data_IF_441018861731
#
_entry.id   IF_441018861731
#
_cell.length_a   1.000
_cell.length_b   1.000
_cell.length_c   1.000
_cell.angle_alpha   90.00
_cell.angle_beta   90.00
_cell.angle_gamma   90.00
#
_symmetry.space_group_name_H-M   'P 1'
#
loop_
_entity.id
_entity.type
_entity.pdbx_description
1 polymer ?
#
# COMPACT_ATOMS: atom_id res chain seq x y z
N UNK A 1 62.89 43.49 10.43
CA UNK A 1 61.85 43.92 11.74
C UNK A 1 60.15 42.97 11.53
N UNK A 2 60.05 41.66 11.73
CA UNK A 2 58.80 40.76 11.14
C UNK A 2 57.95 41.19 11.70
N UNK A 3 56.20 41.91 11.14
CA UNK A 3 55.18 41.60 11.66
C UNK A 3 54.48 40.96 11.06
N UNK A 4 54.21 39.72 11.87
CA UNK A 4 53.28 38.92 11.81
C UNK A 4 51.75 39.09 11.91
N UNK A 5 50.66 38.69 11.23
CA UNK A 5 49.43 38.84 10.99
C UNK A 5 48.99 37.71 11.49
N UNK A 6 48.45 37.48 12.34
CA UNK A 6 47.23 36.43 12.96
C UNK A 6 45.96 36.20 12.36
N UNK A 7 45.34 35.58 10.88
CA UNK A 7 43.84 35.46 11.55
C UNK A 7 43.22 34.14 11.71
N UNK A 8 41.91 35.11 12.69
CA UNK A 8 41.23 33.56 13.33
C UNK A 8 40.62 33.40 11.66
N UNK A 9 40.20 31.98 11.86
CA UNK A 9 38.70 31.46 10.74
C UNK A 9 37.58 31.37 11.52
N UNK A 10 36.77 31.82 11.69
CA UNK A 10 35.66 31.55 11.42
C UNK A 10 34.89 30.23 10.99
N UNK A 11 35.19 29.69 11.70
CA UNK A 11 34.50 28.04 11.49
C UNK A 11 34.41 27.04 12.43
N UNK A 12 33.44 27.08 13.38
CA UNK A 12 33.34 26.43 14.64
C UNK A 12 31.25 26.85 15.11
N UNK A 13 30.70 27.53 14.66
CA UNK A 13 29.45 28.12 15.27
C UNK A 13 28.28 27.29 14.20
N UNK A 14 28.44 26.76 13.31
CA UNK A 14 27.26 26.11 12.65
C UNK A 14 26.49 24.88 12.83
N UNK A 15 27.43 23.78 13.90
CA UNK A 15 26.95 22.74 14.46
C UNK A 15 26.07 21.88 15.33
N UNK A 16 25.90 23.22 16.29
CA UNK A 16 24.79 22.55 17.36
C UNK A 16 23.69 23.00 16.90
N UNK A 17 23.24 23.92 15.98
CA UNK A 17 21.33 23.90 16.19
C UNK A 17 20.82 22.69 15.10
N UNK A 18 21.33 21.19 14.59
CA UNK A 18 20.88 20.59 13.61
C UNK A 18 20.15 19.21 14.60
N UNK A 19 20.95 19.41 16.25
CA UNK A 19 20.31 18.12 16.67
C UNK A 19 18.81 18.23 17.42
N UNK A 20 18.61 19.68 17.87
CA UNK A 20 17.73 19.39 18.30
C UNK A 20 15.96 19.22 17.51
N UNK A 21 15.84 19.49 16.01
CA UNK A 21 14.69 19.69 15.53
C UNK A 21 14.41 17.72 15.32
N UNK A 22 15.18 17.34 15.50
CA UNK A 22 14.96 15.75 14.51
C UNK A 22 14.60 14.80 15.80
N UNK A 23 14.66 15.32 17.24
CA UNK A 23 14.37 14.59 18.59
C UNK A 23 12.34 14.77 18.70
N UNK A 24 11.81 15.70 17.73
CA UNK A 24 10.25 15.82 18.46
C UNK A 24 9.34 15.41 17.54
N UNK A 25 10.04 15.20 16.10
CA UNK A 25 9.09 14.26 15.16
C UNK A 25 9.01 12.71 15.51
N UNK A 26 9.81 11.91 16.38
CA UNK A 26 9.80 10.68 16.86
C UNK A 26 8.29 10.28 17.73
N UNK A 27 7.94 11.88 18.49
CA UNK A 27 7.51 11.32 19.64
C UNK A 27 5.55 11.09 18.94
N UNK A 28 5.02 11.11 18.03
CA UNK A 28 3.72 11.06 17.52
C UNK A 28 3.55 10.29 16.93
N UNK A 29 3.82 9.09 16.42
CA UNK A 29 3.79 7.71 15.56
C UNK A 29 3.54 6.68 16.83
N UNK A 30 2.96 6.56 18.15
CA UNK A 30 2.54 5.13 18.34
C UNK A 30 1.49 4.37 17.84
N UNK A 31 1.92 3.53 16.90
CA UNK A 31 1.10 2.54 16.63
C UNK A 31 -0.08 2.43 17.80
N UNK A 32 -1.59 2.84 17.34
CA UNK A 32 -2.84 2.67 17.77
C UNK A 32 -3.19 0.94 18.63
N UNK A 33 -2.71 1.01 19.98
CA UNK A 33 -2.83 0.05 20.21
C UNK A 33 -4.82 -0.39 20.53
N UNK A 34 -5.32 -1.18 19.39
CA UNK A 34 -6.89 -1.62 19.57
C UNK A 34 -6.96 -2.51 21.11
N UNK A 35 -7.87 -2.13 21.65
CA UNK A 35 -8.44 -2.35 22.77
C UNK A 35 -9.12 -3.87 22.15
N UNK A 36 -8.16 -5.16 22.81
CA UNK A 36 -9.07 -6.24 23.42
C UNK A 36 -9.77 -6.30 24.21
N UNK A 37 -10.79 -6.15 23.82
CA UNK A 37 -12.23 -6.25 25.16
C UNK A 37 -13.71 -7.37 24.76
N UNK A 38 -12.49 -8.89 24.84
CA UNK A 38 -13.95 -9.66 25.45
C UNK A 38 -13.70 -10.50 26.91
N UNK A 39 -13.57 -10.24 27.84
CA UNK A 39 -14.00 -11.22 29.34
C UNK A 39 -14.54 -9.70 30.12
N UNK A 40 -15.85 -10.47 30.53
CA UNK A 40 -16.71 -9.67 31.65
C UNK A 40 -17.81 -10.02 31.45
N UNK A 41 -18.13 -11.34 31.28
CA UNK A 41 -19.73 -11.62 32.26
C UNK A 41 -19.90 -13.44 33.05
N UNK A 42 -19.08 -13.24 33.94
CA UNK A 42 -19.78 -14.39 35.44
C UNK A 42 -19.14 -13.80 36.82
N UNK A 43 -20.48 -13.62 37.32
CA UNK A 43 -20.67 -13.70 38.57
C UNK A 43 -22.02 -13.19 39.34
N UNK A 44 -22.99 -13.85 39.28
CA UNK A 44 -23.80 -13.40 40.42
C UNK A 44 -24.36 -15.07 41.24
N UNK A 45 -23.78 -15.59 42.05
CA UNK A 45 -24.30 -16.60 42.20
C UNK A 45 -25.13 -16.59 44.15
N UNK A 46 -26.42 -16.62 44.24
CA UNK A 46 -27.15 -16.43 45.44
C UNK A 46 -27.80 -17.02 45.20
N UNK A 47 -27.83 -17.97 46.72
CA UNK A 47 -28.53 -19.37 46.99
C UNK A 47 -30.30 -18.52 47.07
N UNK A 48 -31.51 -19.78 46.83
CA UNK A 48 -32.30 -20.26 47.82
C UNK A 48 -33.06 -21.56 46.98
N UNK A 49 -32.80 -21.94 48.58
CA UNK A 49 -33.41 -23.79 48.50
C UNK A 49 -35.05 -24.15 48.04
N UNK A 50 -35.01 -25.29 47.52
CA UNK A 50 -35.81 -26.80 48.04
C UNK A 50 -37.51 -25.85 47.68
N UNK A 51 -38.31 -26.68 46.97
CA UNK A 51 -39.29 -27.74 46.92
C UNK A 51 -39.61 -28.17 45.70
N UNK A 52 -40.09 -29.80 45.91
CA UNK A 52 -40.99 -30.91 45.37
C UNK A 52 -41.99 -30.34 45.68
N UNK A 53 -43.12 -30.36 44.40
CA UNK A 53 -44.13 -30.69 44.40
C UNK A 53 -44.72 -31.19 42.94
N UNK A 54 -45.04 -32.30 42.80
CA UNK A 54 -45.78 -32.65 41.56
C UNK A 54 -47.56 -32.55 41.70
N UNK A 55 -47.74 -31.70 40.77
CA UNK A 55 -48.91 -31.63 40.60
C UNK A 55 -49.35 -31.75 38.82
N UNK A 56 -50.02 -32.51 38.44
CA UNK A 56 -50.36 -32.77 37.29
C UNK A 56 -51.93 -32.09 36.47
N UNK A 57 -51.15 -31.18 35.42
CA UNK A 57 -52.26 -30.39 34.79
C UNK A 57 -52.60 -31.24 33.39
N UNK A 58 -53.77 -31.64 32.98
CA UNK A 58 -54.09 -32.07 31.53
C UNK A 58 -54.83 -30.63 31.35
N UNK A 59 -54.11 -30.45 30.24
CA UNK A 59 -54.79 -29.71 29.29
C UNK A 59 -54.87 -30.02 28.00
N UNK A 60 -56.43 -29.83 27.37
CA UNK A 60 -56.89 -30.94 26.43
C UNK A 60 -56.64 -29.40 25.47
N UNK A 61 -55.84 -29.80 23.96
CA UNK A 61 -55.65 -29.40 23.19
C UNK A 61 -56.37 -29.46 22.39
N UNK A 62 -57.53 -28.72 21.39
CA UNK A 62 -58.25 -28.58 20.46
C UNK A 62 -57.19 -28.72 18.96
N UNK A 63 -57.90 -29.55 18.39
CA UNK A 63 -57.23 -30.17 16.42
C UNK A 63 -57.88 -28.91 16.04
N UNK A 64 -57.71 -27.74 15.68
CA UNK A 64 -58.12 -26.94 14.45
C UNK A 64 -57.02 -25.73 14.33
N UNK A 65 -55.85 -25.45 13.77
CA UNK A 65 -55.22 -24.71 12.86
C UNK A 65 -54.68 -25.02 11.60
N UNK A 66 -54.86 -24.78 10.69
CA UNK A 66 -54.28 -25.24 9.37
C UNK A 66 -52.76 -24.11 9.18
N UNK A 67 -52.10 -24.77 9.30
CA UNK A 67 -50.91 -24.53 7.86
C UNK A 67 -51.05 -23.09 7.09
N UNK A 68 -50.39 -22.08 7.16
CA UNK A 68 -50.13 -21.03 6.22
C UNK A 68 -48.75 -20.43 6.47
N UNK A 69 -47.62 -21.15 6.74
CA UNK A 69 -46.22 -20.70 6.80
C UNK A 69 -45.73 -19.82 5.09
N UNK A 70 -45.46 -18.84 5.29
CA UNK A 70 -45.03 -17.89 3.74
C UNK A 70 -43.68 -18.12 3.62
N UNK A 71 -43.34 -18.01 2.53
CA UNK A 71 -41.79 -18.67 1.70
C UNK A 71 -40.90 -18.13 2.05
N UNK A 72 -40.07 -17.14 3.52
CA UNK A 72 -39.13 -17.20 3.74
C UNK A 72 -37.97 -17.77 3.34
N UNK A 73 -37.92 -19.42 3.93
CA UNK A 73 -36.49 -20.18 3.67
C UNK A 73 -36.40 -20.21 2.11
N UNK A 74 -37.45 -20.01 1.27
CA UNK A 74 -37.05 -20.58 -0.34
C UNK A 74 -36.21 -19.22 -1.16
N UNK A 75 -36.76 -18.02 -0.20
CA UNK A 75 -36.45 -16.93 -0.69
C UNK A 75 -34.62 -17.00 -0.08
N UNK A 76 -34.50 -17.43 1.21
CA UNK A 76 -32.95 -17.27 1.44
C UNK A 76 -32.12 -17.79 0.96
N UNK A 77 -32.78 -19.64 0.85
CA UNK A 77 -31.75 -20.55 0.10
C UNK A 77 -31.31 -20.10 -1.83
N UNK A 78 -32.50 -19.18 -2.22
CA UNK A 78 -32.13 -18.89 -3.58
C UNK A 78 -31.15 -17.34 -3.40
N UNK A 79 -30.97 -17.07 -2.42
CA UNK A 79 -30.01 -15.77 -2.22
C UNK A 79 -29.09 -15.94 -1.70
N UNK A 80 -28.55 -17.48 -1.41
CA UNK A 80 -27.08 -17.99 -0.97
C UNK A 80 -26.71 -18.31 -2.25
N UNK A 81 -27.47 -18.93 -2.90
CA UNK A 81 -26.92 -19.55 -4.59
C UNK A 81 -26.42 -18.77 -5.60
N UNK A 82 -26.92 -17.79 -5.26
CA UNK A 82 -26.70 -16.56 -6.00
C UNK A 82 -25.27 -16.14 -5.63
N UNK A 83 -25.58 -15.86 -4.81
CA UNK A 83 -24.30 -15.36 -4.05
C UNK A 83 -23.07 -16.17 -4.23
N UNK A 84 -23.06 -17.64 -3.97
CA UNK A 84 -22.12 -18.34 -3.99
C UNK A 84 -21.83 -18.28 -5.92
N UNK A 85 -22.51 -18.46 -6.56
CA UNK A 85 -22.66 -18.54 -8.26
C UNK A 85 -21.92 -17.21 -8.96
N UNK A 86 -21.94 -16.03 -7.94
CA UNK A 86 -21.20 -14.80 -8.77
C UNK A 86 -20.10 -15.02 -8.26
N UNK A 87 -19.71 -15.36 -6.91
CA UNK A 87 -18.41 -15.69 -6.05
C UNK A 87 -17.56 -16.51 -7.07
N UNK A 88 -18.14 -17.52 -7.54
CA UNK A 88 -17.60 -18.71 -8.50
C UNK A 88 -17.84 -17.80 -10.06
N UNK A 89 -18.12 -17.06 -10.32
CA UNK A 89 -18.29 -16.52 -11.56
C UNK A 89 -16.84 -15.72 -11.57
N UNK A 90 -16.60 -14.88 -10.44
CA UNK A 90 -15.67 -14.03 -10.28
C UNK A 90 -14.37 -14.59 -10.29
N UNK A 91 -14.26 -15.78 -9.32
CA UNK A 91 -12.56 -16.35 -9.31
C UNK A 91 -12.77 -17.26 -10.60
N UNK A 92 -13.59 -17.77 -11.51
CA UNK A 92 -13.23 -18.29 -12.70
C UNK A 92 -13.28 -17.37 -14.15
N UNK A 93 -13.93 -15.95 -13.62
CA UNK A 93 -12.95 -14.92 -14.95
C UNK A 93 -11.96 -14.23 -14.56
N UNK A 94 -11.86 -14.21 -13.09
CA UNK A 94 -10.14 -14.04 -12.38
C UNK A 94 -9.13 -14.91 -13.36
N UNK A 95 -9.60 -16.69 -13.27
CA UNK A 95 -8.51 -17.12 -13.51
C UNK A 95 -8.12 -17.77 -14.50
N UNK A 96 -9.34 -17.26 -15.36
CA UNK A 96 -9.30 -17.37 -16.94
C UNK A 96 -8.38 -16.04 -17.59
N UNK A 97 -8.12 -14.87 -17.24
CA UNK A 97 -7.67 -13.48 -17.27
C UNK A 97 -6.46 -14.54 -16.99
N UNK A 98 -5.72 -14.76 -16.25
CA UNK A 98 -4.80 -15.26 -15.54
C UNK A 98 -4.16 -16.45 -16.56
N UNK A 99 -4.71 -17.43 -16.70
CA UNK A 99 -4.55 -18.09 -17.78
C UNK A 99 -3.97 -17.30 -19.03
N UNK A 100 -5.54 -16.49 -19.99
CA UNK A 100 -4.67 -15.75 -20.96
C UNK A 100 -3.51 -14.96 -20.66
N UNK A 101 -3.41 -14.49 -19.62
CA UNK A 101 -2.27 -13.78 -19.52
C UNK A 101 -0.68 -14.12 -19.92
N UNK A 102 -0.65 -15.84 -19.30
CA UNK A 102 0.16 -16.52 -18.98
C UNK A 102 0.32 -17.07 -19.87
N UNK A 103 -0.27 -17.12 -21.15
CA UNK A 103 -0.29 -18.16 -22.66
C UNK A 103 0.07 -16.79 -23.89
N UNK A 104 -0.05 -15.22 -23.83
CA UNK A 104 0.68 -14.55 -24.61
C UNK A 104 1.54 -13.86 -23.91
N UNK A 105 2.31 -13.89 -22.92
CA UNK A 105 3.65 -13.95 -22.72
C UNK A 105 4.71 -15.22 -23.03
N UNK A 106 3.99 -16.47 -23.02
CA UNK A 106 4.66 -18.06 -23.59
C UNK A 106 5.37 -17.60 -25.02
N UNK A 107 4.97 -17.20 -25.88
CA UNK A 107 5.10 -16.95 -27.56
C UNK A 107 6.41 -16.08 -27.90
N UNK A 108 7.40 -15.61 -27.27
CA UNK A 108 8.64 -15.04 -27.46
C UNK A 108 9.70 -15.31 -26.72
N UNK A 109 9.82 -16.77 -26.35
CA UNK A 109 11.34 -16.85 -25.75
C UNK A 109 12.42 -17.19 -26.88
N UNK A 110 12.38 -16.01 -27.12
CA UNK A 110 13.99 -15.93 -27.72
C UNK A 110 14.97 -15.91 -26.68
N UNK A 111 15.86 -16.77 -26.43
CA UNK A 111 16.89 -17.23 -25.48
C UNK A 111 17.01 -15.81 -24.55
N UNK A 112 16.23 -16.08 -23.38
CA UNK A 112 16.46 -15.25 -22.07
C UNK A 112 18.21 -15.51 -21.71
N UNK A 113 18.75 -14.17 -21.45
CA UNK A 113 20.25 -13.90 -21.07
C UNK A 113 20.31 -14.93 -19.51
N UNK A 114 21.37 -15.60 -19.55
CA UNK A 114 21.74 -17.15 -18.79
C UNK A 114 22.35 -16.21 -17.84
N UNK A 115 22.11 -15.02 -16.99
CA UNK A 115 22.37 -14.57 -15.72
C UNK A 115 21.93 -13.61 -15.49
N UNK A 116 21.73 -13.53 -14.12
CA UNK A 116 21.13 -12.10 -13.90
C UNK A 116 22.22 -10.59 -14.13
N UNK A 117 21.61 -9.78 -14.98
CA UNK A 117 22.75 -8.79 -14.92
C UNK A 117 23.17 -8.45 -13.24
N UNK A 118 24.67 -8.29 -13.15
CA UNK A 118 25.06 -7.71 -12.08
C UNK A 118 24.79 -6.63 -11.36
N UNK A 119 23.86 -6.73 -10.57
CA UNK A 119 23.25 -5.35 -9.65
C UNK A 119 24.83 -5.32 -8.61
N UNK A 120 24.47 -3.71 -9.09
CA UNK A 120 25.88 -2.77 -8.56
C UNK A 120 25.59 -1.74 -7.35
N UNK A 121 23.93 -2.34 -6.45
CA UNK A 121 23.93 -1.59 -5.86
C UNK A 121 23.10 -3.23 -4.57
N UNK A 122 23.15 -2.72 -3.14
CA UNK A 122 22.86 -3.57 -2.21
C UNK A 122 21.62 -3.93 -2.43
N UNK A 123 21.25 -5.31 -1.78
CA UNK A 123 20.05 -5.86 -1.48
C UNK A 123 19.47 -5.80 0.07
N UNK A 124 18.04 -5.54 -0.09
CA UNK A 124 17.25 -5.94 -0.60
C UNK A 124 16.67 -4.01 -1.23
N UNK A 125 16.24 -4.12 -3.00
CA UNK A 125 15.84 -2.85 -3.41
C UNK A 125 14.65 -2.37 -2.98
N UNK A 126 14.18 -1.80 -1.88
CA UNK A 126 12.89 -1.22 -1.68
C UNK A 126 12.74 -0.22 -2.22
N UNK A 127 11.52 0.03 -3.17
CA UNK A 127 11.15 0.84 -4.28
C UNK A 127 10.23 1.87 -3.20
N UNK A 128 10.64 3.12 -2.69
CA UNK A 128 9.74 3.67 -1.89
C UNK A 128 8.84 4.75 -2.41
N UNK A 129 8.37 4.54 -4.06
CA UNK A 129 7.68 5.41 -4.71
C UNK A 129 6.27 5.02 -4.33
N UNK A 130 5.07 5.66 -4.32
CA UNK A 130 4.08 5.31 -4.10
C UNK A 130 3.20 4.90 -5.34
N UNK A 131 2.29 4.17 -5.29
CA UNK A 131 1.45 3.92 -6.41
C UNK A 131 1.01 4.94 -7.53
N UNK A 132 1.67 4.63 -8.50
CA UNK A 132 1.39 5.39 -9.95
C UNK A 132 2.13 6.00 -9.74
N UNK A 133 3.36 5.63 -9.32
CA UNK A 133 4.59 6.73 -10.11
C UNK A 133 5.34 6.13 -10.95
N UNK A 134 4.85 4.98 -11.61
CA UNK A 134 5.94 4.19 -12.34
C UNK A 134 6.45 2.41 -11.62
N UNK A 135 5.63 2.15 -10.63
CA UNK A 135 6.15 0.91 -10.01
C UNK A 135 6.13 -0.32 -10.76
N UNK A 136 5.14 -0.14 -11.58
CA UNK A 136 5.09 -1.24 -12.41
C UNK A 136 6.16 -1.41 -13.64
N UNK A 137 6.48 -0.17 -14.01
CA UNK A 137 7.79 -0.10 -15.08
C UNK A 137 8.72 -0.45 -14.62
N UNK A 138 9.41 -0.22 -12.96
CA UNK A 138 10.25 -0.15 -12.48
C UNK A 138 10.50 -1.69 -12.26
N UNK A 139 9.16 -2.77 -11.84
CA UNK A 139 9.13 -4.17 -11.72
C UNK A 139 9.54 -4.75 -12.64
N UNK A 140 9.19 -4.41 -14.21
CA UNK A 140 9.69 -4.54 -15.32
C UNK A 140 11.02 -4.70 -16.05
N UNK A 141 11.35 -3.40 -15.38
CA UNK A 141 13.04 -3.03 -15.46
C UNK A 141 13.61 -4.33 -15.07
N UNK A 142 13.67 -4.00 -13.51
CA UNK A 142 14.23 -5.10 -12.50
C UNK A 142 13.83 -7.27 -13.21
N UNK A 143 12.51 -7.23 -13.87
CA UNK A 143 12.69 -8.78 -14.14
C UNK A 143 12.90 -8.89 -15.55
N UNK A 144 13.60 -7.60 -16.55
CA UNK A 144 13.76 -7.83 -17.77
C UNK A 144 15.74 -7.97 -17.86
N UNK A 145 16.60 -7.40 -16.37
CA UNK A 145 17.64 -7.75 -15.67
C UNK A 145 17.36 -9.25 -14.85
N UNK A 146 16.63 -9.74 -14.84
CA UNK A 146 17.03 -10.86 -14.51
C UNK A 146 16.87 -10.94 -12.76
N UNK A 147 16.28 -9.77 -12.32
CA UNK A 147 16.13 -9.92 -10.93
C UNK A 147 14.85 -10.50 -10.16
N UNK A 148 14.83 -10.96 -9.29
CA UNK A 148 13.24 -11.49 -8.63
C UNK A 148 12.75 -9.76 -8.16
N UNK A 149 11.68 -9.63 -8.85
CA UNK A 149 11.37 -8.20 -8.50
C UNK A 149 9.51 -8.84 -8.37
N UNK A 150 9.17 -8.05 -7.24
CA UNK A 150 7.27 -8.26 -6.97
C UNK A 150 7.12 -7.06 -6.82
N UNK A 151 5.45 -7.14 -7.35
CA UNK A 151 4.89 -5.45 -7.40
C UNK A 151 4.13 -6.10 -6.29
N UNK A 152 2.44 -5.52 -6.42
CA UNK A 152 1.37 -5.61 -5.09
C UNK A 152 1.27 -6.81 -4.98
N UNK A 153 1.62 -8.21 -6.02
CA UNK A 153 0.97 -9.39 -6.00
C UNK A 153 1.99 -10.27 -6.38
N UNK A 154 2.67 -11.21 -5.29
CA UNK A 154 3.14 -12.16 -5.26
C UNK A 154 2.90 -13.40 -6.43
N UNK A 155 3.85 -14.37 -6.81
CA UNK A 155 3.07 -15.09 -7.72
C UNK A 155 1.87 -16.13 -7.10
N UNK A 156 1.68 -16.51 -6.02
CA UNK A 156 1.09 -17.22 -5.33
C UNK A 156 -0.44 -16.29 -5.14
N UNK A 157 -0.44 -15.00 -5.54
CA UNK A 157 -1.81 -13.83 -5.30
C UNK A 157 -1.79 -13.19 -3.87
N UNK A 158 -1.07 -13.60 -3.01
CA UNK A 158 -0.78 -12.67 -1.82
C UNK A 158 -0.34 -10.93 -2.13
N UNK A 159 -1.45 -10.67 -1.04
CA UNK A 159 -0.52 -8.88 -1.26
C UNK A 159 0.94 -8.69 -0.48
N UNK A 160 1.92 -8.29 -1.37
CA UNK A 160 3.06 -7.98 -0.37
C UNK A 160 2.60 -6.86 0.47
N UNK A 161 1.89 -5.65 0.20
CA UNK A 161 1.93 -4.64 1.49
C UNK A 161 0.85 -5.62 2.67
N UNK A 162 0.38 -6.71 2.42
CA UNK A 162 -0.43 -7.47 3.50
C UNK A 162 0.72 -7.87 4.28
N UNK A 163 1.46 -8.21 3.92
CA UNK A 163 2.44 -9.04 4.12
C UNK A 163 3.64 -8.33 5.00
N UNK A 164 4.12 -7.56 4.69
CA UNK A 164 4.85 -6.43 5.62
C UNK A 164 4.09 -5.50 6.49
N UNK A 165 3.09 -5.17 6.00
CA UNK A 165 2.09 -4.55 7.12
C UNK A 165 2.02 -5.68 8.40
N UNK A 166 1.89 -6.88 8.25
CA UNK A 166 1.51 -7.66 9.74
C UNK A 166 3.14 -8.10 9.71
N UNK A 167 4.02 -7.93 9.49
CA UNK A 167 5.56 -8.10 9.69
C UNK A 167 5.64 -6.87 10.60
N UNK A 168 5.79 -6.02 10.19
CA UNK A 168 5.98 -4.78 10.89
C UNK A 168 4.85 -4.63 12.08
N UNK A 169 3.87 -4.56 12.04
CA UNK A 169 3.13 -4.40 13.30
C UNK A 169 3.32 -5.72 13.95
N UNK A 170 3.57 -6.51 13.84
CA UNK A 170 4.32 -7.79 14.84
C UNK A 170 5.54 -8.03 15.10
N UNK A 171 6.12 -6.19 15.17
CA UNK A 171 8.60 -6.20 15.07
C UNK A 171 8.65 -7.38 14.20
N UNK A 172 8.43 -8.03 13.20
CA UNK A 172 9.32 -9.19 12.58
C UNK A 172 10.35 -8.28 11.77
N UNK A 173 10.71 -8.83 11.18
CA UNK A 173 11.40 -8.55 9.63
C UNK A 173 10.30 -8.49 8.77
N UNK A 174 10.63 -7.12 7.76
CA UNK A 174 9.32 -6.40 7.15
C UNK A 174 8.96 -7.48 5.63
N UNK A 175 10.41 -8.76 5.39
CA UNK A 175 10.36 -9.56 4.40
C UNK A 175 9.69 -10.71 4.42
N UNK A 176 10.15 -11.27 5.64
CA UNK A 176 10.21 -12.10 6.24
C UNK A 176 8.47 -13.27 5.63
N UNK A 177 9.11 -14.56 4.99
CA UNK A 177 8.15 -15.23 4.83
C UNK A 177 6.82 -14.44 3.48
N UNK A 178 7.48 -12.95 2.64
CA UNK A 178 7.01 -12.56 2.15
C UNK A 178 6.89 -12.83 0.71
N UNK A 179 7.86 -14.21 0.42
CA UNK A 179 8.41 -14.31 -0.88
C UNK A 179 10.02 -14.18 -0.79
N UNK A 180 10.46 -14.80 -1.49
CA UNK A 180 11.84 -14.98 -1.88
C UNK A 180 12.30 -14.03 -3.47
N UNK A 181 12.23 -12.59 -2.70
CA UNK A 181 12.36 -11.72 -3.53
C UNK A 181 13.78 -10.54 -3.64
N UNK A 182 14.22 -10.16 -4.33
CA UNK A 182 15.49 -9.00 -4.23
C UNK A 182 14.69 -7.92 -4.10
N UNK A 183 13.72 -7.50 -4.62
CA UNK A 183 13.31 -5.73 -5.39
C UNK A 183 11.35 -5.39 -4.91
N UNK A 184 11.31 -5.24 -4.61
CA UNK A 184 9.99 -4.77 -3.48
C UNK A 184 9.44 -3.47 -4.22
N UNK A 185 8.76 -3.38 -5.13
CA UNK A 185 8.05 -2.34 -5.88
C UNK A 185 6.71 -1.56 -5.59
N UNK A 186 5.86 -1.93 -5.40
CA UNK A 186 4.64 -1.54 -5.02
C UNK A 186 3.89 -2.00 -3.83
N UNK A 187 4.33 -1.64 -2.47
CA UNK A 187 4.07 -2.18 -1.22
C UNK A 187 3.12 -1.83 -0.02
N UNK A 188 1.94 -0.56 -1.24
CA UNK A 188 1.23 -0.44 -0.40
C UNK A 188 0.14 -1.10 -0.06
N UNK A 189 -0.75 -0.98 1.56
CA UNK A 189 -2.01 -1.87 1.76
C UNK A 189 -2.74 -1.26 2.37
N UNK A 190 -3.73 -0.69 0.72
CA UNK A 190 -5.12 0.32 1.22
C UNK A 190 -6.08 -1.21 1.42
N UNK A 191 -6.82 -0.79 1.75
CA UNK A 191 -8.27 -1.46 2.57
C UNK A 191 -9.19 -0.37 3.18
N UNK A 192 -9.21 0.47 2.28
CA UNK A 192 -10.22 1.73 3.33
C UNK A 192 -11.74 1.62 3.19
N UNK A 193 -12.15 1.90 4.48
CA UNK A 193 -11.19 2.96 5.12
C UNK A 193 -11.00 2.19 6.45
N UNK A 194 -10.53 0.81 6.63
CA UNK A 194 -10.39 0.50 7.50
C UNK A 194 -8.80 0.22 8.07
N UNK A 195 -8.33 0.36 6.87
CA UNK A 195 -6.54 0.15 6.67
C UNK A 195 -6.11 0.89 5.40
N UNK A 196 -4.94 1.82 5.90
CA UNK A 196 -4.29 2.67 5.10
C UNK A 196 -3.11 2.28 5.12
N UNK A 197 -1.95 1.78 4.48
CA UNK A 197 -0.93 1.22 5.04
C UNK A 197 0.29 1.38 4.07
N UNK A 198 1.25 2.39 3.98
CA UNK A 198 2.48 2.12 3.14
C UNK A 198 3.48 2.35 3.84
N UNK A 199 4.19 1.64 3.52
CA UNK A 199 6.06 1.32 4.71
C UNK A 199 6.53 2.41 4.44
N UNK A 200 6.89 3.45 2.90
CA UNK A 200 7.04 4.35 2.47
C UNK A 200 6.72 6.02 2.84
N UNK A 201 5.85 5.51 3.64
CA UNK A 201 5.17 6.97 4.72
C UNK A 201 5.16 6.65 5.96
N UNK A 202 5.06 5.35 6.74
CA UNK A 202 4.76 5.03 7.95
C UNK A 202 5.75 4.17 8.99
N UNK A 203 6.89 3.26 7.80
CA UNK A 203 7.58 2.24 8.68
C UNK A 203 8.80 2.03 7.68
N UNK A 204 9.56 3.77 7.18
CA UNK A 204 10.61 3.10 6.39
C UNK A 204 11.95 2.76 7.94
N UNK A 205 11.51 3.22 8.74
CA UNK A 205 12.16 2.69 10.09
C UNK A 205 12.20 1.36 10.07
N UNK A 206 11.11 1.18 9.75
CA UNK A 206 11.30 -0.39 10.06
C UNK A 206 12.13 -1.66 9.02
N UNK A 207 11.80 -0.72 7.78
CA UNK A 207 12.91 -1.53 6.64
C UNK A 207 14.25 -1.20 7.46
N UNK A 208 14.98 0.02 7.58
CA UNK A 208 16.15 0.16 7.69
C UNK A 208 16.55 -0.48 8.86
N UNK A 209 15.76 -0.53 9.96
CA UNK A 209 16.52 -1.55 11.10
C UNK A 209 17.21 -2.97 10.71
N UNK A 210 16.42 -3.76 10.15
CA UNK A 210 16.18 -4.92 9.60
C UNK A 210 17.35 -5.01 8.33
N UNK A 211 17.43 -4.30 7.73
CA UNK A 211 18.23 -3.95 6.62
C UNK A 211 19.15 -2.90 6.11
N UNK A 212 19.77 -2.39 7.19
CA UNK A 212 20.70 -0.84 7.26
C UNK A 212 21.49 -0.47 6.74
N UNK A 213 21.81 -1.57 5.30
CA UNK A 213 22.69 -1.46 4.03
C UNK A 213 21.87 -1.27 2.36
N UNK A 214 20.55 -1.81 2.45
CA UNK A 214 19.63 -2.01 1.85
C UNK A 214 19.92 -0.73 1.10
N UNK A 215 19.33 -0.60 -0.78
CA UNK A 215 18.85 0.44 -1.48
C UNK A 215 17.20 0.62 -1.44
N UNK A 216 17.40 2.10 -1.38
CA UNK A 216 15.88 2.96 -1.43
C UNK A 216 15.98 3.38 -3.16
N UNK A 217 15.01 3.21 -3.88
CA UNK A 217 14.69 3.06 -5.11
C UNK A 217 13.26 4.65 -4.93
N UNK A 218 14.01 5.39 -5.39
CA UNK A 218 12.77 6.59 -5.40
C UNK A 218 12.34 7.21 -6.98
N UNK A 219 11.80 6.55 -7.49
CA UNK A 219 11.00 7.27 -8.49
C UNK A 219 10.15 8.32 -8.55
N UNK A 220 10.43 8.86 -8.84
CA UNK A 220 9.34 10.68 -8.79
C UNK A 220 8.77 10.73 -10.35
N UNK A 221 7.66 11.68 -9.88
CA UNK A 221 7.15 11.93 -11.84
C UNK A 221 6.35 13.41 -11.13
N UNK A 222 5.90 14.29 -12.56
CA UNK A 222 4.95 15.18 -11.98
C UNK A 222 3.99 15.10 -11.29
N UNK A 223 4.13 15.95 -10.16
CA UNK A 223 2.65 15.81 -9.38
C UNK A 223 1.23 15.60 -9.69
N UNK A 224 1.09 16.48 -10.61
CA UNK A 224 -0.34 16.92 -11.00
C UNK A 224 -0.72 15.58 -12.11
N UNK A 225 0.86 15.24 -12.96
CA UNK A 225 0.42 14.09 -13.75
C UNK A 225 0.28 12.54 -12.98
N UNK A 226 0.64 12.79 -11.91
CA UNK A 226 0.42 11.20 -11.11
C UNK A 226 -1.01 11.66 -10.17
N UNK A 227 -1.46 12.81 -9.35
CA UNK A 227 -2.84 12.61 -9.14
C UNK A 227 -3.77 12.40 -9.93
N UNK A 228 -3.22 12.88 -11.11
CA UNK A 228 -4.21 12.58 -12.68
C UNK A 228 -4.66 11.10 -12.70
N UNK A 229 -3.06 10.35 -12.53
CA UNK A 229 -3.16 8.96 -12.77
C UNK A 229 -3.55 8.33 -11.53
N UNK A 230 -3.69 9.16 -10.63
CA UNK A 230 -4.72 8.27 -9.21
C UNK A 230 -6.52 8.94 -9.55
N UNK A 231 -6.94 9.97 -9.86
CA UNK A 231 -7.92 9.86 -9.84
C UNK A 231 -8.66 9.01 -10.77
N UNK A 232 -7.97 8.60 -12.00
CA UNK A 232 -8.45 7.87 -13.10
C UNK A 232 -8.74 6.45 -12.76
N UNK A 233 -7.73 6.10 -11.72
CA UNK A 233 -7.49 4.75 -11.59
C UNK A 233 -8.15 4.15 -10.61
N UNK A 234 -10.00 3.50 -11.57
CA UNK A 234 -10.80 3.28 -10.51
C UNK A 234 -11.00 3.38 -9.71
N UNK A 235 -11.07 2.82 -8.72
CA UNK A 235 -11.70 3.64 -6.95
C UNK A 235 -10.84 4.03 -5.87
N UNK A 236 -9.70 4.40 -6.50
CA UNK A 236 -8.38 4.53 -5.80
C UNK A 236 -8.31 6.12 -5.32
N UNK A 237 -8.80 7.17 -5.71
CA UNK A 237 -8.93 8.61 -5.02
C UNK A 237 -9.82 8.00 -3.85
N UNK A 238 -11.10 7.34 -4.21
CA UNK A 238 -12.24 7.46 -3.19
C UNK A 238 -11.87 6.57 -2.03
N UNK A 239 -10.70 5.66 -2.47
CA UNK A 239 -10.14 5.19 -1.15
C UNK A 239 -8.98 5.83 -0.77
N UNK A 240 -8.29 6.73 -1.09
CA UNK A 240 -7.39 7.61 -0.29
C UNK A 240 -8.15 8.93 0.09
N UNK A 241 -8.99 9.50 -0.01
CA UNK A 241 -10.16 10.27 0.44
C UNK A 241 -10.45 9.99 1.83
N UNK A 242 -10.41 8.55 2.42
CA UNK A 242 -11.14 7.71 3.39
C UNK A 242 -10.23 7.18 4.20
N UNK A 243 -9.03 7.20 3.82
CA UNK A 243 -7.37 6.56 4.39
C UNK A 243 -6.37 7.83 5.34
N UNK A 244 -7.77 8.12 6.32
CA UNK A 244 -6.96 9.44 7.26
C UNK A 244 -5.71 9.10 8.00
N UNK A 245 -5.40 8.28 8.52
CA UNK A 245 -4.30 7.43 8.99
C UNK A 245 -2.77 7.52 8.00
N UNK A 246 -3.42 7.98 6.38
CA UNK A 246 -2.22 7.71 5.49
C UNK A 246 -1.50 9.29 5.58
N UNK A 247 -2.26 10.20 5.95
CA UNK A 247 -1.93 11.55 6.08
C UNK A 247 -1.16 11.99 7.25
N UNK A 248 0.16 12.63 6.64
CA UNK A 248 1.08 12.90 7.74
C UNK A 248 0.50 14.39 8.48
N UNK A 249 -0.53 15.25 8.19
CA UNK A 249 -0.86 16.32 8.64
C UNK A 249 -2.50 15.78 7.48
N UNK A 250 -3.27 15.52 8.73
CA UNK A 250 -4.26 14.99 8.28
C UNK A 250 -5.32 16.75 7.73
N UNK A 251 -5.95 16.71 6.47
CA UNK A 251 -6.21 17.90 5.99
C UNK A 251 -7.54 18.16 6.78
N UNK A 252 -7.67 19.49 7.22
CA UNK A 252 -8.75 19.73 8.33
C UNK A 252 -10.27 19.68 7.55
N UNK A 253 -10.19 19.36 6.47
CA UNK A 253 -11.34 19.60 4.95
C UNK A 253 -11.50 18.22 4.52
N UNK A 254 -12.96 18.25 4.46
CA UNK A 254 -13.24 16.54 3.62
C UNK A 254 -14.63 17.32 2.95
N UNK A 255 -14.57 16.52 1.84
CA UNK A 255 -13.79 15.73 0.88
C UNK A 255 -12.27 16.67 1.18
N UNK A 256 -11.43 15.65 0.54
CA UNK A 256 -10.26 16.26 0.05
C UNK A 256 -9.70 16.63 -1.57
N UNK A 257 -9.39 17.30 -2.14
CA UNK A 257 -9.53 18.07 -3.41
C UNK A 257 -7.72 17.42 -3.81
N UNK A 258 -7.96 17.82 -5.28
CA UNK A 258 -6.63 17.50 -5.96
C UNK A 258 -5.24 18.41 -5.41
N UNK A 259 -5.48 19.28 -4.90
CA UNK A 259 -4.09 19.87 -4.28
C UNK A 259 -3.85 19.20 -3.02
N UNK A 260 -4.86 18.88 -2.07
CA UNK A 260 -4.48 17.87 -1.00
C UNK A 260 -3.94 16.73 -1.39
N UNK A 261 -3.78 15.50 -2.52
CA UNK A 261 -3.23 14.57 -3.41
C UNK A 261 -1.85 15.28 -3.50
N UNK A 262 -2.09 16.29 -4.34
CA UNK A 262 -0.76 17.28 -4.95
C UNK A 262 0.52 17.47 -3.41
N UNK A 263 0.06 18.03 -2.51
CA UNK A 263 0.59 18.12 -1.32
C UNK A 263 0.78 17.24 -0.82
N UNK A 264 0.29 16.06 -0.45
CA UNK A 264 0.59 14.46 0.06
C UNK A 264 1.78 14.08 -0.81
N UNK A 265 1.34 13.35 -2.18
CA UNK A 265 2.54 13.49 -3.35
C UNK A 265 4.22 14.08 -2.81
N UNK A 266 3.93 15.54 -2.52
CA UNK A 266 4.97 16.37 -2.59
C UNK A 266 5.73 15.53 -1.17
N UNK A 267 5.06 15.76 -0.10
CA UNK A 267 5.37 15.84 1.26
C UNK A 267 5.78 14.14 1.23
N UNK A 268 5.30 13.06 1.11
CA UNK A 268 5.65 11.56 0.42
C UNK A 268 7.20 12.10 0.32
N UNK A 269 7.38 12.26 -1.27
CA UNK A 269 8.51 12.69 -1.80
C UNK A 269 9.80 12.71 -0.65
N UNK A 270 9.16 14.16 -0.34
CA UNK A 270 10.30 15.27 0.89
C UNK A 270 11.20 13.86 2.01
N UNK A 271 9.51 13.56 2.31
CA UNK A 271 10.10 12.05 3.86
C UNK A 271 10.87 11.49 2.92
N UNK A 272 10.81 10.89 2.12
CA UNK A 272 11.81 9.53 1.54
C UNK A 272 13.22 10.00 1.52
N UNK A 273 13.06 11.79 1.04
CA UNK A 273 14.65 11.81 0.83
C UNK A 273 15.40 12.35 2.35
N UNK A 274 14.51 12.95 3.04
CA UNK A 274 14.60 13.18 4.23
C UNK A 274 14.98 12.28 5.59
N UNK A 275 14.78 11.19 5.22
CA UNK A 275 14.57 9.38 5.23
C UNK A 275 16.19 8.90 5.21
N UNK A 276 16.41 8.77 3.71
CA UNK A 276 17.46 8.37 3.14
C UNK A 276 18.89 9.33 3.58
N UNK A 277 18.59 10.49 3.53
CA UNK A 277 19.70 11.80 4.11
C UNK A 277 20.50 10.90 5.60
N UNK A 278 18.96 10.92 6.56
CA UNK A 278 19.37 10.25 7.89
C UNK A 278 20.18 9.38 7.99
N UNK A 279 20.01 8.38 6.99
CA UNK A 279 20.62 7.03 6.82
C UNK A 279 21.45 6.71 5.46
N UNK A 280 22.29 7.16 6.01
CA UNK A 280 23.94 7.22 4.92
C UNK A 280 24.48 6.41 4.60
N UNK A 281 24.05 4.80 5.50
CA UNK A 281 24.77 3.37 5.12
C UNK A 281 23.62 2.79 4.16
N UNK A 282 22.38 3.31 3.38
CA UNK A 282 22.16 3.05 2.84
C UNK A 282 22.19 3.58 1.61
N UNK A 283 21.93 3.01 0.25
CA UNK A 283 22.11 3.53 -0.83
C UNK A 283 20.95 4.09 -1.22
N UNK A 284 20.80 5.58 -1.84
CA UNK A 284 19.88 6.23 -1.89
C UNK A 284 19.97 6.47 -3.97
N UNK A 285 18.65 6.13 -4.17
CA UNK A 285 19.04 6.75 -5.99
C UNK A 285 17.38 6.99 -6.17
N UNK A 286 17.60 8.61 -6.77
CA UNK A 286 16.37 9.03 -7.16
C UNK A 286 16.57 8.94 -9.01
N UNK A 287 15.25 8.87 -9.88
CA UNK A 287 14.76 8.97 -10.76
C UNK A 287 13.51 9.43 -11.65
N UNK A 288 13.30 10.30 -12.22
CA UNK A 288 12.18 10.88 -12.89
C UNK A 288 11.59 9.85 -13.73
N UNK A 289 10.75 9.63 -13.43
CA UNK A 289 10.13 8.36 -14.38
C UNK A 289 9.47 9.05 -16.12
N UNK A 290 9.37 10.15 -16.43
CA UNK A 290 9.28 10.76 -17.35
C UNK A 290 10.63 11.59 -18.29
N UNK A 291 11.70 11.24 -17.48
CA UNK A 291 12.79 11.92 -17.61
C UNK A 291 13.94 10.94 -18.93
N UNK A 292 14.15 11.60 -19.80
CA UNK A 292 15.28 10.73 -21.02
C UNK A 292 16.05 10.00 -20.68
N UNK A 293 16.89 10.55 -19.54
CA UNK A 293 18.20 9.95 -18.73
C UNK A 293 17.74 8.86 -18.07
N UNK A 294 16.66 8.25 -17.89
CA UNK A 294 16.49 7.36 -16.74
C UNK A 294 17.16 6.71 -16.97
N UNK A 295 16.84 5.88 -18.30
CA UNK A 295 17.24 4.64 -18.67
C UNK A 295 19.05 4.97 -18.44
N UNK A 296 19.67 5.55 -18.62
CA UNK A 296 21.12 5.50 -18.72
C UNK A 296 21.62 5.38 -17.38
N UNK A 297 20.56 6.00 -16.50
CA UNK A 297 20.87 6.62 -14.95
C UNK A 297 20.97 5.12 -14.33
N UNK A 298 19.94 4.22 -14.62
CA UNK A 298 19.41 3.34 -14.27
C UNK A 298 20.45 2.23 -14.65
N UNK A 299 20.72 2.43 -15.61
CA UNK A 299 21.46 1.32 -16.38
C UNK A 299 23.04 1.31 -15.71
N UNK A 300 23.72 3.01 -15.65
CA UNK A 300 25.27 3.61 -15.02
C UNK A 300 24.90 3.05 -13.26
N UNK A 301 23.61 3.14 -12.63
CA UNK A 301 23.66 3.18 -11.05
C UNK A 301 23.92 1.60 -10.58
N UNK A 302 22.37 0.74 -11.36
CA UNK A 302 22.20 -0.38 -11.08
C UNK A 302 22.48 -1.16 -12.00
N UNK A 303 23.11 -1.66 -12.79
CA UNK A 303 24.11 -2.27 -13.94
C UNK A 303 22.93 -2.77 -15.02
N UNK A 304 21.68 -3.00 -14.83
CA UNK A 304 20.50 -3.77 -15.53
C UNK A 304 20.18 -2.67 -17.01
N UNK A 305 21.06 -3.14 -18.32
CA UNK A 305 20.98 -2.34 -19.22
C UNK A 305 19.97 -1.93 -19.55
N UNK A 306 20.21 -0.34 -20.39
CA UNK A 306 19.25 0.82 -20.63
C UNK A 306 17.82 0.36 -21.34
N UNK A 307 18.14 -0.89 -22.23
CA UNK A 307 17.31 -1.22 -23.28
C UNK A 307 16.11 -2.01 -22.33
N UNK A 308 16.24 -2.21 -20.71
CA UNK A 308 15.17 -2.90 -20.63
C UNK A 308 14.13 -1.36 -19.91
N UNK A 309 14.74 -0.36 -20.04
CA UNK A 309 13.65 0.62 -19.43
C UNK A 309 12.39 0.55 -20.66
N UNK A 310 11.34 0.74 -20.36
CA UNK A 310 10.58 1.15 -21.39
C UNK A 310 8.68 1.21 -20.36
N UNK A 311 7.79 1.82 -20.99
CA UNK A 311 6.39 2.65 -20.76
C UNK A 311 5.78 1.26 -20.09
N UNK A 312 5.88 0.85 -19.37
CA UNK A 312 4.50 -0.18 -18.87
C UNK A 312 3.56 0.32 -18.25
N UNK A 313 2.02 -0.16 -18.80
CA UNK A 313 0.78 0.70 -17.95
C UNK A 313 0.25 1.85 -18.67
N UNK A 314 0.69 2.03 -19.77
CA UNK A 314 0.16 3.19 -19.98
C UNK A 314 -1.07 3.00 -20.73
N UNK A 315 -2.29 3.96 -20.04
CA UNK A 315 -3.80 3.85 -20.26
C UNK A 315 -3.69 4.37 -21.67
N UNK A 316 -4.37 3.78 -22.53
CA UNK A 316 -4.88 4.50 -23.97
C UNK A 316 -4.99 5.50 -23.68
N UNK A 317 -5.29 6.37 -24.65
CA UNK A 317 -5.25 7.94 -24.63
C UNK A 317 -6.35 8.63 -25.05
N UNK A 318 -7.70 8.23 -24.34
CA UNK A 318 -8.46 9.03 -23.47
C UNK A 318 -7.90 9.93 -22.70
N UNK A 319 -8.10 10.96 -23.34
CA UNK A 319 -7.11 12.52 -22.73
C UNK A 319 -8.42 12.96 -21.93
N UNK A 320 -8.74 12.59 -20.60
CA UNK A 320 -9.28 13.47 -20.24
C UNK A 320 -9.36 15.29 -20.10
N UNK A 321 -10.17 16.27 -21.00
CA UNK A 321 -9.71 17.53 -21.03
C UNK A 321 -9.55 18.28 -20.45
N UNK A 322 -9.00 18.88 -19.83
CA UNK A 322 -8.58 19.71 -18.52
C UNK A 322 -10.17 20.44 -18.13
N UNK A 323 -11.07 20.63 -19.07
CA UNK A 323 -12.60 20.69 -18.97
C UNK A 323 -12.94 19.40 -17.92
N UNK A 324 -13.14 18.77 -18.14
CA UNK A 324 -13.48 17.27 -18.09
C UNK A 324 -13.00 16.53 -16.59
N UNK A 325 -11.96 17.60 -16.40
CA UNK A 325 -10.84 17.28 -15.46
C UNK A 325 -11.68 18.10 -14.12
N UNK A 326 -11.71 19.77 -14.14
CA UNK A 326 -12.46 20.67 -13.71
C UNK A 326 -13.44 20.10 -13.05
N UNK A 327 -14.22 19.77 -13.66
CA UNK A 327 -15.92 18.69 -13.88
C UNK A 327 -15.87 18.11 -12.79
N UNK A 328 -14.83 17.06 -12.64
CA UNK A 328 -14.94 15.61 -11.89
C UNK A 328 -14.42 16.03 -10.54
N UNK A 329 -13.23 17.25 -10.51
CA UNK A 329 -12.78 17.43 -9.42
C UNK A 329 -13.96 18.59 -8.61
N UNK A 330 -14.98 19.63 -9.42
CA UNK A 330 -16.07 20.07 -9.19
C UNK A 330 -17.49 19.34 -8.67
N UNK A 331 -17.59 18.08 -8.67
CA UNK A 331 -18.69 17.36 -8.49
C UNK A 331 -18.58 16.97 -6.98
N UNK A 332 -19.21 17.68 -5.67
CA UNK A 332 -19.82 16.40 -4.43
C UNK A 332 -20.59 15.38 -5.09
N UNK A 333 -19.57 14.04 -4.42
CA UNK A 333 -20.07 12.80 -5.31
C UNK A 333 -21.01 12.50 -3.47
N UNK A 334 -22.24 12.54 -3.55
CA UNK A 334 -23.00 11.99 -2.48
C UNK A 334 -22.27 10.43 -1.96
N UNK A 335 -21.96 10.43 -0.77
CA UNK A 335 -21.39 8.98 -0.16
C UNK A 335 -22.37 7.92 -0.12
N UNK A 336 -23.79 8.00 -0.88
CA UNK A 336 -24.98 7.31 -0.75
C UNK A 336 -24.61 5.94 -1.61
N UNK A 337 -23.82 6.03 -2.71
CA UNK A 337 -23.82 5.26 -3.64
C UNK A 337 -23.31 4.06 -3.76
N UNK A 338 -22.23 3.62 -2.36
CA UNK A 338 -21.41 2.93 -2.53
C UNK A 338 -22.05 1.43 -1.71
N UNK A 339 -22.86 1.45 -1.01
CA UNK A 339 -23.61 0.62 -0.90
C UNK A 339 -24.34 -0.59 -1.02
N UNK A 340 -24.23 -0.70 -2.50
CA UNK A 340 -24.95 -1.73 -3.50
C UNK A 340 -24.09 -2.67 -4.31
#
# INVERSE_FOLDING_TARGET
>A
MVIGLVTLSSASMMMLSRMHLSRQMQSQYSIPNHPNSLHGLRENSVFFRDANSQESFVAVMSPSERSLKPPIQQQISQRISVRESIVNFEKNVYLKRRTLRNNHTRKRATSLPTFPAPIKVPFPIFVASLFKSGTTTINAYFQCGGQRSVHWETDDGERTGKCLYENVRDGKDPFAGCGDYDVWTDNSFIRAPSLCWDPSVTSLDAIYQAYPNATILLTVRDSLAWTRSVIRWGKLFQRLRTCLNLWPNQPQKSPLDVEDLRNFYWWQIQHVRDFAAAHPSMTFLEVGLEDSATASILEEKIGIPASCWGKHNENDKQRLTKEKLEALVKLPQPIEQLNS
#
